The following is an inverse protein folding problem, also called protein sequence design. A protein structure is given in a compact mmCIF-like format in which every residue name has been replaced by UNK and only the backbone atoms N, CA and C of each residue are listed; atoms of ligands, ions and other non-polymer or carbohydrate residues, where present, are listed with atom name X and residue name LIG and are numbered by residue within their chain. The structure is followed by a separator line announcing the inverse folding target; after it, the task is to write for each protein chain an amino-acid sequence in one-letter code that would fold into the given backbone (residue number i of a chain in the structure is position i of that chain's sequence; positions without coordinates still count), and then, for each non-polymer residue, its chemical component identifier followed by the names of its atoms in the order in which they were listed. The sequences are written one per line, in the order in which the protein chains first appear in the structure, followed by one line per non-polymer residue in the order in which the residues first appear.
data_IF_034813348955
#
_entry.id   IF_034813348955
#
_cell.length_a   1.000
_cell.length_b   1.000
_cell.length_c   1.000
_cell.angle_alpha   90.00
_cell.angle_beta   90.00
_cell.angle_gamma   90.00
#
_symmetry.space_group_name_H-M   'P 1'
#
loop_
_entity.id
_entity.type
_entity.pdbx_description
1 polymer ?
#
# COMPACT_ATOMS: atom_id res chain seq x y z
N UNK A 1 1.13 26.28 12.35
CA UNK A 1 1.06 25.33 11.97
C UNK A 1 0.25 24.40 12.79
N UNK A 2 -0.93 23.49 12.08
CA UNK A 2 -1.88 22.88 12.80
C UNK A 2 -1.04 21.78 13.15
N UNK A 3 -0.94 21.21 14.64
CA UNK A 3 -0.53 20.01 14.58
C UNK A 3 -1.35 18.80 14.80
N UNK A 4 -0.77 17.30 14.14
CA UNK A 4 -1.71 16.06 14.58
C UNK A 4 -1.89 15.96 15.68
N UNK A 5 -1.58 16.31 16.93
CA UNK A 5 -2.37 16.39 18.47
C UNK A 5 -3.30 17.45 18.01
N UNK A 6 -3.48 17.98 17.56
CA UNK A 6 -5.03 19.01 17.68
C UNK A 6 -6.02 17.80 16.79
N UNK A 7 -5.55 16.95 16.60
CA UNK A 7 -6.75 15.83 16.01
C UNK A 7 -7.41 14.84 16.91
N UNK A 8 -6.36 14.67 18.35
CA UNK A 8 -6.88 13.71 19.33
C UNK A 8 -8.26 13.74 19.97
N UNK A 9 -8.68 15.25 19.99
CA UNK A 9 -9.62 14.95 20.70
C UNK A 9 -11.27 14.64 19.77
N UNK A 10 -10.77 14.39 18.64
CA UNK A 10 -11.83 14.20 17.54
C UNK A 10 -12.06 12.26 17.46
N UNK A 11 -11.07 11.63 18.33
CA UNK A 11 -11.13 10.36 18.41
C UNK A 11 -12.26 10.14 19.14
N UNK A 12 -13.14 9.34 18.91
CA UNK A 12 -14.08 8.72 19.54
C UNK A 12 -13.72 7.58 19.55
N UNK A 13 -13.93 6.50 20.35
CA UNK A 13 -14.03 4.83 20.73
C UNK A 13 -14.98 4.28 19.83
N UNK A 14 -16.22 4.56 19.86
CA UNK A 14 -17.27 4.37 19.29
C UNK A 14 -16.88 4.02 17.61
N UNK A 15 -16.01 4.57 17.03
CA UNK A 15 -16.03 4.65 15.50
C UNK A 15 -15.03 3.60 15.40
N UNK A 16 -13.79 3.40 16.28
CA UNK A 16 -12.99 2.44 16.06
C UNK A 16 -12.68 1.42 17.02
N UNK A 17 -12.41 0.09 16.92
CA UNK A 17 -12.23 -0.70 18.03
C UNK A 17 -11.05 -0.61 18.55
N UNK A 18 -9.73 -0.07 17.73
CA UNK A 18 -9.07 0.01 18.18
C UNK A 18 -7.56 1.66 17.77
N UNK A 19 -6.72 1.96 18.28
CA UNK A 19 -6.44 3.22 18.00
C UNK A 19 -5.05 1.99 17.62
N UNK A 20 -4.61 1.39 17.24
CA UNK A 20 -4.14 0.54 16.37
C UNK A 20 -4.78 0.65 14.47
N UNK A 21 -5.74 0.26 14.57
CA UNK A 21 -6.79 0.29 13.50
C UNK A 21 -6.55 1.22 12.73
N UNK A 22 -7.13 2.50 13.62
CA UNK A 22 -7.02 3.99 12.86
C UNK A 22 -5.82 4.26 12.09
N UNK A 23 -4.80 3.79 13.29
CA UNK A 23 -3.22 4.64 12.32
C UNK A 23 -3.17 3.61 11.34
N UNK A 24 -3.66 2.51 11.56
CA UNK A 24 -3.26 1.66 9.49
C UNK A 24 -4.13 1.88 8.60
N UNK A 25 -5.27 2.32 9.19
CA UNK A 25 -6.47 3.35 8.01
C UNK A 25 -5.52 4.40 7.88
N UNK A 26 -5.34 5.07 8.36
CA UNK A 26 -4.60 5.76 8.01
C UNK A 26 -3.60 6.46 7.40
N UNK A 27 -2.39 5.00 7.65
CA UNK A 27 -1.30 5.27 6.73
C UNK A 27 -1.61 4.58 5.26
N UNK A 28 -2.63 3.79 5.18
CA UNK A 28 -3.26 3.41 4.00
C UNK A 28 -3.55 4.60 2.90
N UNK A 29 -4.63 5.11 3.56
CA UNK A 29 -5.16 6.25 2.94
C UNK A 29 -3.90 7.45 2.87
N UNK A 30 -3.11 7.92 3.73
CA UNK A 30 -2.00 8.47 2.84
C UNK A 30 -1.49 8.45 1.93
N UNK A 31 -1.17 6.90 1.89
CA UNK A 31 -0.25 5.97 0.65
C UNK A 31 -1.00 6.60 -0.89
N UNK A 32 -2.48 6.19 -0.43
CA UNK A 32 -3.29 7.08 -1.37
C UNK A 32 -3.22 8.31 -2.28
N UNK A 33 -3.22 8.90 -1.19
CA UNK A 33 -3.17 10.75 -1.51
C UNK A 33 -1.66 10.84 -1.93
N UNK A 34 -0.88 10.52 -0.81
CA UNK A 34 0.95 10.50 -1.55
C UNK A 34 0.68 9.88 -3.43
N UNK A 35 -0.03 9.12 -3.63
CA UNK A 35 0.30 7.96 -5.14
C UNK A 35 -0.62 9.08 -6.19
N UNK A 36 -1.38 10.03 -5.61
CA UNK A 36 -1.90 10.85 -6.49
C UNK A 36 -3.37 10.99 -6.17
N UNK A 37 -3.80 10.01 -5.32
CA UNK A 37 -5.65 10.36 -5.44
C UNK A 37 -5.97 11.96 -4.62
N UNK A 38 -7.33 12.03 -4.94
CA UNK A 38 -7.62 13.14 -4.40
C UNK A 38 -8.44 12.98 -3.31
N UNK A 39 -7.77 14.24 -2.23
CA UNK A 39 -8.69 14.06 -0.85
C UNK A 39 -10.28 14.30 -1.09
N UNK A 40 -11.01 13.53 -0.65
CA UNK A 40 -12.85 13.39 -0.64
C UNK A 40 -13.12 14.58 -0.09
N UNK A 41 -12.51 15.43 0.91
CA UNK A 41 -13.03 16.84 1.35
C UNK A 41 -12.11 17.73 1.24
N UNK A 42 -12.66 19.25 1.54
CA UNK A 42 -11.25 20.47 1.67
C UNK A 42 -11.14 20.06 3.02
N UNK A 43 -9.72 19.78 3.33
CA UNK A 43 -9.09 19.88 4.29
C UNK A 43 -8.37 21.14 4.67
N UNK A 44 -8.09 21.55 5.75
CA UNK A 44 -7.58 22.64 6.40
C UNK A 44 -5.87 22.09 6.74
N UNK A 45 -5.76 21.14 6.61
CA UNK A 45 -4.42 20.62 7.04
C UNK A 45 -3.30 20.67 5.31
N UNK A 46 -2.40 20.85 5.17
CA UNK A 46 -1.43 20.75 4.13
C UNK A 46 -0.73 19.31 4.25
N UNK A 47 -0.06 18.57 5.17
CA UNK A 47 0.37 17.45 4.97
C UNK A 47 -0.49 16.42 4.98
N UNK A 48 -0.19 15.37 3.72
CA UNK A 48 -1.04 14.10 3.21
C UNK A 48 -1.30 13.36 4.53
N UNK A 49 -0.41 12.91 5.03
CA UNK A 49 -0.65 12.17 6.46
C UNK A 49 -1.57 12.68 7.16
N UNK A 50 -1.69 14.36 7.39
CA UNK A 50 -2.83 14.94 8.44
C UNK A 50 -4.48 14.86 8.08
N UNK A 51 -4.20 15.14 6.18
CA UNK A 51 -5.37 15.04 5.78
C UNK A 51 -5.98 14.11 5.92
N UNK A 52 -5.14 12.66 5.95
CA UNK A 52 -5.54 11.22 5.84
C UNK A 52 -5.84 10.44 7.15
N UNK A 53 -5.62 11.60 8.16
CA UNK A 53 -6.23 10.69 9.61
C UNK A 53 -7.80 12.01 9.65
N UNK A 54 -7.58 13.34 9.35
CA UNK A 54 -8.84 13.61 9.25
C UNK A 54 -9.75 13.30 8.63
N UNK A 55 -9.79 13.05 7.28
CA UNK A 55 -10.79 12.31 6.41
C UNK A 55 -11.08 10.87 7.05
N UNK A 56 -10.47 10.24 8.04
CA UNK A 56 -10.66 8.47 8.68
C UNK A 56 -11.43 9.20 9.70
N UNK A 57 -10.86 10.18 10.54
CA UNK A 57 -11.89 10.66 11.70
C UNK A 57 -13.34 10.84 11.49
N UNK A 58 -13.19 11.51 10.29
CA UNK A 58 -14.71 12.03 9.88
C UNK A 58 -15.73 11.20 9.14
N UNK A 59 -14.90 9.81 9.15
CA UNK A 59 -15.71 8.80 8.82
C UNK A 59 -15.99 8.66 6.89
N UNK A 60 -15.55 9.30 6.21
CA UNK A 60 -15.42 9.54 4.88
C UNK A 60 -14.85 8.79 4.37
N UNK A 61 -13.69 8.07 4.60
CA UNK A 61 -12.78 7.29 4.16
C UNK A 61 -13.41 6.05 4.75
N UNK A 62 -13.92 5.21 3.60
CA UNK A 62 -14.17 3.66 3.53
C UNK A 62 -13.52 2.94 3.82
N UNK A 63 -13.45 1.36 4.77
CA UNK A 63 -12.33 0.85 5.36
C UNK A 63 -13.07 -0.83 4.91
N UNK A 64 -12.32 -1.82 4.74
CA UNK A 64 -12.67 -3.22 4.84
C UNK A 64 -12.03 -3.88 5.70
N UNK A 65 -12.10 -4.75 6.75
CA UNK A 65 -12.12 -5.18 7.99
C UNK A 65 -12.16 -6.80 7.75
N UNK A 66 -11.16 -7.57 8.10
CA UNK A 66 -11.23 -8.75 8.58
C UNK A 66 -10.68 -9.71 7.37
N UNK A 67 -11.69 -10.61 7.03
CA UNK A 67 -12.11 -11.82 5.60
C UNK A 67 -12.11 -10.89 4.53
N UNK A 68 -13.14 -10.09 4.28
CA UNK A 68 -13.26 -9.26 2.91
C UNK A 68 -12.25 -8.20 2.75
N UNK A 69 -11.44 -7.78 4.01
CA UNK A 69 -10.34 -6.59 3.29
C UNK A 69 -9.16 -8.02 2.46
N UNK A 70 -9.27 -9.12 3.23
CA UNK A 70 -8.23 -9.95 2.58
C UNK A 70 -8.18 -11.01 1.32
N UNK A 71 -9.95 -10.93 0.99
CA UNK A 71 -10.42 -11.02 -0.28
C UNK A 71 -10.48 -10.05 -1.46
N UNK A 72 -10.28 -8.68 -1.17
CA UNK A 72 -10.58 -8.03 -1.62
C UNK A 72 -9.18 -7.80 -2.31
N UNK A 73 -7.70 -8.10 -1.22
CA UNK A 73 -6.38 -7.76 -1.49
C UNK A 73 -5.74 -8.80 -2.64
N UNK A 74 -6.58 -10.06 -2.41
CA UNK A 74 -6.50 -11.00 -3.42
C UNK A 74 -6.95 -10.97 -4.60
N UNK A 75 -8.13 -10.73 -4.88
CA UNK A 75 -8.76 -9.88 -6.08
C UNK A 75 -7.65 -8.67 -7.01
N UNK A 76 -7.71 -7.84 -6.23
CA UNK A 76 -6.69 -6.63 -6.86
C UNK A 76 -5.36 -7.00 -7.26
N UNK A 77 -5.00 -8.15 -6.72
CA UNK A 77 -3.51 -9.05 -6.66
C UNK A 77 -3.89 -9.26 -7.98
N UNK A 78 -4.74 -10.70 -8.59
CA UNK A 78 -5.33 -11.29 -9.33
C UNK A 78 -5.41 -10.09 -10.67
N UNK A 79 -6.61 -9.03 -10.46
CA UNK A 79 -6.24 -8.44 -11.52
C UNK A 79 -5.30 -7.60 -12.07
N UNK A 80 -4.67 -7.49 -10.99
CA UNK A 80 -2.79 -6.73 -11.53
C UNK A 80 -2.01 -7.22 -12.33
N UNK A 81 -1.99 -8.57 -11.80
CA UNK A 81 -1.42 -10.01 -12.54
C UNK A 81 -1.56 -10.40 -13.90
N UNK A 82 -2.91 -10.14 -13.98
CA UNK A 82 -3.75 -10.35 -15.41
C UNK A 82 -3.77 -9.32 -16.17
N UNK A 83 -3.59 -7.71 -15.98
CA UNK A 83 -3.56 -6.94 -16.44
C UNK A 83 -1.82 -7.12 -17.47
N UNK A 84 -1.07 -7.17 -16.22
CA UNK A 84 0.71 -7.53 -16.85
C UNK A 84 0.70 -8.66 -17.56
N UNK A 85 0.31 -9.65 -17.62
CA UNK A 85 0.26 -10.91 -18.36
C UNK A 85 -0.59 -10.41 -19.86
N UNK A 86 -1.53 -9.09 -19.84
CA UNK A 86 -2.29 -9.07 -20.99
C UNK A 86 -1.53 -8.28 -21.64
N UNK A 87 -0.86 -7.44 -20.56
CA UNK A 87 0.02 -5.99 -21.33
C UNK A 87 1.56 -6.79 -22.24
N UNK A 88 2.02 -8.09 -21.44
CA UNK A 88 3.45 -8.47 -21.76
C UNK A 88 2.80 -9.24 -23.13
N UNK A 89 1.52 -9.85 -23.47
CA UNK A 89 0.75 -10.32 -24.44
C UNK A 89 1.12 -9.18 -25.85
N UNK A 90 0.23 -7.98 -25.11
CA UNK A 90 0.45 -6.95 -26.36
C UNK A 90 1.33 -6.17 -27.21
N UNK A 91 2.71 -6.50 -25.75
CA UNK A 91 4.03 -5.69 -26.54
C UNK A 91 4.70 -6.49 -27.06
N UNK A 92 4.81 -7.83 -27.30
CA UNK A 92 5.02 -8.43 -28.09
C UNK A 92 6.94 -8.89 -27.87
N UNK A 93 7.54 -9.20 -28.32
CA UNK A 93 9.23 -10.20 -28.74
C UNK A 93 9.98 -8.71 -27.55
N UNK A 94 9.64 -7.73 -27.61
CA UNK A 94 10.12 -6.67 -27.20
C UNK A 94 10.61 -6.76 -25.27
N UNK A 95 9.43 -6.48 -25.49
CA UNK A 95 8.89 -6.67 -23.41
C UNK A 95 9.46 -8.11 -23.40
N UNK A 96 9.48 -9.55 -23.95
CA UNK A 96 10.01 -10.28 -23.23
C UNK A 96 11.65 -9.94 -22.75
N UNK A 97 12.29 -9.43 -23.95
CA UNK A 97 13.94 -8.42 -23.82
C UNK A 97 14.01 -7.68 -22.83
N UNK A 98 13.42 -7.05 -23.01
CA UNK A 98 13.35 -6.06 -21.32
C UNK A 98 13.12 -6.86 -20.64
N UNK A 99 12.38 -7.53 -19.93
CA UNK A 99 12.03 -8.14 -18.83
C UNK A 99 13.68 -9.35 -18.82
N UNK A 100 13.99 -9.61 -19.63
CA UNK A 100 15.15 -10.33 -19.64
C UNK A 100 16.25 -9.59 -18.94
N UNK A 101 16.45 -8.93 -19.53
CA UNK A 101 17.33 -7.65 -19.51
C UNK A 101 17.34 -6.92 -17.87
N UNK A 102 16.24 -6.66 -17.40
CA UNK A 102 16.05 -6.64 -16.07
C UNK A 102 15.86 -7.43 -15.23
N UNK A 103 15.74 -8.92 -15.32
CA UNK A 103 16.14 -10.04 -14.66
C UNK A 103 17.23 -10.26 -14.20
N UNK A 104 18.38 -9.67 -15.24
CA UNK A 104 19.71 -9.80 -14.80
C UNK A 104 20.05 -8.63 -13.71
N UNK A 105 19.55 -7.69 -13.67
CA UNK A 105 20.13 -6.58 -12.84
C UNK A 105 19.16 -6.92 -10.99
N UNK A 106 18.35 -7.76 -11.16
CA UNK A 106 17.73 -8.42 -10.01
C UNK A 106 19.00 -9.46 -9.31
N UNK A 107 19.50 -10.19 -10.20
CA UNK A 107 20.32 -11.75 -9.74
C UNK A 107 22.03 -11.32 -9.13
N UNK A 108 22.09 -10.14 -8.78
CA UNK A 108 23.31 -9.67 -8.13
C UNK A 108 22.91 -9.98 -6.23
N UNK A 109 22.61 -10.38 -6.02
CA UNK A 109 21.61 -10.65 -4.31
C UNK A 109 23.18 -12.13 -4.35
N UNK A 110 24.24 -11.61 -3.22
CA UNK A 110 25.29 -13.05 -3.24
C UNK A 110 24.44 -13.78 -1.96
N UNK A 111 24.78 -14.96 -3.38
CA UNK A 111 24.40 -16.61 -3.22
C UNK A 111 24.58 -16.52 -1.24
N UNK A 112 23.79 -16.70 -0.89
CA UNK A 112 24.57 -17.08 0.50
C UNK A 112 25.38 -18.86 0.23
N UNK A 113 26.47 -18.70 0.70
CA UNK A 113 27.90 -19.69 0.80
C UNK A 113 27.32 -20.89 1.06
N UNK A 114 27.48 -22.20 0.45
CA UNK A 114 27.07 -23.11 0.53
C UNK A 114 28.20 -23.82 1.72
N UNK A 115 27.50 -23.79 2.66
CA UNK A 115 28.13 -24.66 3.81
C UNK A 115 28.62 -25.93 2.86
N UNK A 116 30.30 -26.09 3.60
CA UNK A 116 30.59 -27.06 3.36
C UNK A 116 30.42 -27.85 4.19
N UNK A 117 29.80 -28.94 3.85
CA UNK A 117 29.79 -30.28 4.86
C UNK A 117 31.41 -30.39 4.79
N UNK A 118 31.36 -30.34 6.31
CA UNK A 118 33.19 -31.10 6.90
C UNK A 118 32.76 -32.61 7.57
N UNK A 119 33.32 -33.52 5.92
CA UNK A 119 32.97 -34.90 7.14
C UNK A 119 34.26 -35.07 7.95
N UNK A 120 34.27 -35.06 9.37
CA UNK A 120 34.86 -36.10 9.91
C UNK A 120 34.31 -37.14 10.74
#
# INVERSE_FOLDING_TARGET
MIDMLSLLPQYTPDQFDSRHRLVIVAAQRAKHILQGWRPFGTSRFTKETTIALDEVLRSEAKYLVGKEARDAMKETKRGKEGETERMAMMTGEDAREIKKELSVYVDDSPKPAEKADVEE
#
